data_IF_637881646311
#
_entry.id   IF_637881646311
#
_cell.length_a   1.000
_cell.length_b   1.000
_cell.length_c   1.000
_cell.angle_alpha   90.00
_cell.angle_beta   90.00
_cell.angle_gamma   90.00
#
_symmetry.space_group_name_H-M   'P 1'
#
loop_
_entity.id
_entity.type
_entity.pdbx_description
1 polymer ?
#
# COMPACT_ATOMS: atom_id res chain seq x y z
N UNK A 1 15.90 -0.82 9.00
CA UNK A 1 15.43 -1.03 7.84
C UNK A 1 13.61 -1.73 7.26
N UNK A 2 13.24 -1.26 6.12
CA UNK A 2 11.69 -1.96 6.07
C UNK A 2 12.14 -3.89 5.54
N UNK A 3 12.57 -4.63 6.33
CA UNK A 3 12.89 -5.55 5.67
C UNK A 3 13.88 -5.59 4.47
N UNK A 4 13.60 -6.66 3.52
CA UNK A 4 14.49 -6.32 2.30
C UNK A 4 14.37 -5.60 1.01
N UNK A 5 13.31 -4.34 1.55
CA UNK A 5 12.76 -3.42 1.09
C UNK A 5 14.38 -2.40 0.63
N UNK A 6 14.02 -2.02 -0.95
CA UNK A 6 15.52 -1.35 -1.45
C UNK A 6 14.79 0.25 -1.79
N UNK A 7 15.79 1.24 -1.68
CA UNK A 7 15.13 2.19 -1.95
C UNK A 7 15.84 2.84 -3.49
N UNK A 8 15.47 2.83 -4.58
CA UNK A 8 16.63 2.83 -5.49
C UNK A 8 16.07 4.26 -6.02
N UNK A 9 17.20 5.60 -6.06
CA UNK A 9 17.03 6.73 -6.63
C UNK A 9 17.44 6.50 -8.17
N UNK A 10 16.63 7.37 -8.41
CA UNK A 10 16.28 7.67 -10.27
C UNK A 10 16.91 8.74 -10.93
N UNK A 11 17.88 9.33 -11.31
CA UNK A 11 18.13 10.35 -11.59
C UNK A 11 18.02 10.50 -13.25
N UNK A 12 16.92 11.13 -13.71
CA UNK A 12 16.45 11.10 -15.00
C UNK A 12 16.75 13.01 -15.88
N UNK A 13 17.72 13.35 -15.22
CA UNK A 13 17.86 15.18 -16.07
C UNK A 13 18.95 14.56 -17.18
N UNK A 14 19.12 14.03 -17.66
CA UNK A 14 20.12 13.90 -19.06
C UNK A 14 20.02 12.27 -19.17
N UNK A 15 18.60 11.73 -19.10
CA UNK A 15 18.11 10.52 -19.69
C UNK A 15 16.82 10.89 -20.48
N UNK A 16 17.06 10.55 -22.01
CA UNK A 16 15.46 10.97 -22.88
C UNK A 16 14.92 9.61 -23.29
N UNK A 17 15.72 8.40 -22.47
CA UNK A 17 15.10 7.10 -23.29
C UNK A 17 13.88 6.77 -22.23
N UNK A 18 13.44 5.48 -22.62
CA UNK A 18 12.11 5.21 -22.25
C UNK A 18 12.07 4.40 -20.70
N UNK A 19 11.86 4.66 -19.41
CA UNK A 19 12.01 4.69 -18.09
C UNK A 19 13.18 4.40 -17.36
N UNK A 20 14.29 3.70 -17.63
CA UNK A 20 15.60 3.14 -17.44
C UNK A 20 16.53 2.66 -18.70
N UNK A 21 17.40 2.83 -18.73
CA UNK A 21 18.52 2.34 -19.58
C UNK A 21 18.08 0.68 -19.81
N UNK A 22 18.22 0.46 -21.09
CA UNK A 22 17.68 -1.04 -21.66
C UNK A 22 16.39 -1.31 -21.71
N UNK A 23 15.23 -0.48 -21.06
CA UNK A 23 13.96 -0.71 -21.45
C UNK A 23 13.79 0.31 -23.18
N UNK A 24 12.95 -0.38 -23.91
CA UNK A 24 12.76 -0.18 -24.91
C UNK A 24 11.12 0.73 -25.18
N UNK A 25 10.62 1.54 -25.70
CA UNK A 25 9.63 2.25 -25.86
C UNK A 25 8.68 1.08 -26.72
N UNK A 26 7.36 0.54 -26.63
CA UNK A 26 6.19 -0.08 -26.98
C UNK A 26 5.42 0.85 -27.83
N UNK A 27 5.27 0.61 -28.70
CA UNK A 27 3.73 1.08 -29.56
C UNK A 27 2.39 1.13 -29.20
N UNK A 28 1.91 1.49 -27.42
CA UNK A 28 0.99 1.02 -27.11
C UNK A 28 -0.10 1.97 -28.09
N UNK A 29 -1.48 0.69 -28.03
CA UNK A 29 -1.98 1.59 -29.24
C UNK A 29 -3.38 2.08 -27.98
N UNK A 30 -3.72 3.27 -27.31
CA UNK A 30 -4.32 3.57 -26.18
C UNK A 30 -6.01 3.09 -26.73
N UNK A 31 -6.33 2.12 -26.10
CA UNK A 31 -7.58 1.34 -26.37
C UNK A 31 -7.63 1.22 -24.29
N UNK A 32 -6.65 2.22 -23.80
CA UNK A 32 -6.97 2.27 -22.04
C UNK A 32 -8.23 3.06 -21.95
N UNK A 33 -9.45 2.67 -21.95
CA UNK A 33 -10.24 3.78 -21.19
C UNK A 33 -9.84 3.75 -19.80
N UNK A 34 -10.20 5.30 -19.59
CA UNK A 34 -9.39 5.85 -18.42
C UNK A 34 -9.96 5.30 -17.13
N UNK A 35 -9.67 4.62 -16.00
CA UNK A 35 -10.41 4.56 -14.58
C UNK A 35 -10.57 5.58 -13.60
N UNK A 36 -9.96 6.36 -13.85
CA UNK A 36 -9.89 7.73 -13.28
C UNK A 36 -8.72 7.92 -11.83
N UNK A 37 -8.12 6.69 -12.18
CA UNK A 37 -6.93 6.69 -11.28
C UNK A 37 -5.80 7.94 -11.90
N UNK A 38 -5.19 8.46 -10.84
CA UNK A 38 -4.67 9.93 -11.21
C UNK A 38 -2.81 9.68 -10.48
N UNK A 39 -2.99 8.93 -9.22
CA UNK A 39 -1.36 9.09 -9.18
C UNK A 39 -1.03 8.32 -7.87
N UNK A 40 0.07 7.56 -7.35
CA UNK A 40 0.51 7.19 -6.23
C UNK A 40 0.32 7.64 -5.45
N UNK A 41 -0.58 7.32 -4.37
CA UNK A 41 -1.04 8.18 -3.01
C UNK A 41 -0.06 8.35 -1.65
N UNK A 42 0.15 6.97 -1.66
CA UNK A 42 1.12 6.50 -0.50
C UNK A 42 1.68 4.83 -0.54
N UNK A 43 2.54 4.50 0.22
CA UNK A 43 3.13 3.43 0.13
C UNK A 43 3.26 2.48 1.42
N UNK A 44 2.54 2.13 2.24
CA UNK A 44 2.48 1.37 3.12
C UNK A 44 3.95 0.32 3.69
N UNK A 45 4.39 0.32 4.70
CA UNK A 45 5.07 -1.03 5.62
C UNK A 45 4.83 -1.31 6.50
N UNK A 46 4.56 -2.61 6.41
CA UNK A 46 4.52 -3.10 8.07
C UNK A 46 5.81 -3.75 8.57
N UNK A 47 6.22 -3.51 9.98
CA UNK A 47 6.75 -3.82 10.90
C UNK A 47 6.83 -4.92 11.78
N UNK A 48 7.59 -6.07 12.45
CA UNK A 48 7.32 -6.14 13.57
C UNK A 48 6.91 -5.47 15.10
N UNK A 49 6.44 -5.87 15.66
CA UNK A 49 6.08 -5.12 17.11
C UNK A 49 7.45 -4.60 17.59
N UNK A 50 6.69 -2.97 18.14
CA UNK A 50 8.36 -2.20 18.92
C UNK A 50 9.52 -1.69 17.59
N UNK A 51 9.07 -1.76 16.57
CA UNK A 51 9.94 -1.44 15.25
C UNK A 51 10.05 -0.50 14.48
N UNK A 52 8.75 -0.07 14.76
CA UNK A 52 8.17 0.95 13.48
C UNK A 52 8.82 2.28 13.80
N UNK A 53 9.09 3.01 15.69
CA UNK A 53 10.24 3.48 15.48
C UNK A 53 11.50 4.06 15.25
N UNK A 54 12.01 2.57 15.06
CA UNK A 54 13.45 2.23 14.74
C UNK A 54 13.43 2.89 12.95
N UNK A 55 12.41 2.68 12.66
CA UNK A 55 12.36 2.69 10.96
C UNK A 55 11.61 3.85 10.65
N UNK A 56 10.73 4.76 11.07
CA UNK A 56 10.91 5.87 11.35
C UNK A 56 11.92 7.06 11.51
N UNK A 57 12.85 6.64 12.39
CA UNK A 57 14.42 7.36 12.83
C UNK A 57 15.27 7.24 11.57
N UNK A 58 14.98 5.90 10.87
CA UNK A 58 15.73 6.06 9.72
C UNK A 58 15.71 7.11 8.88
N UNK A 59 14.06 7.10 8.38
CA UNK A 59 13.57 7.79 6.93
C UNK A 59 13.58 9.25 7.94
N UNK A 60 13.76 9.88 8.88
CA UNK A 60 14.05 11.10 9.69
C UNK A 60 15.65 11.45 8.97
N UNK A 61 16.13 10.72 9.59
CA UNK A 61 18.10 10.64 9.68
C UNK A 61 18.69 10.52 8.22
N UNK A 62 18.31 9.53 7.60
CA UNK A 62 18.79 9.35 5.88
C UNK A 62 17.90 10.44 4.74
N UNK A 63 16.77 10.23 4.95
CA UNK A 63 15.60 11.09 3.89
C UNK A 63 15.79 12.19 4.25
N UNK A 64 15.68 12.61 5.20
CA UNK A 64 15.50 13.56 5.85
C UNK A 64 13.70 14.50 6.49
N UNK A 65 12.81 12.64 6.34
CA UNK A 65 11.60 13.08 6.17
C UNK A 65 11.00 13.61 7.48
N UNK A 66 9.35 13.95 7.70
CA UNK A 66 9.29 13.60 9.41
C UNK A 66 8.16 13.18 9.28
N UNK A 67 7.95 13.15 10.33
CA UNK A 67 6.34 12.28 11.19
C UNK A 67 5.57 13.28 10.73
N UNK A 68 4.44 12.90 9.80
CA UNK A 68 3.31 13.44 9.54
C UNK A 68 1.76 13.70 10.48
N UNK A 69 1.90 12.38 10.62
CA UNK A 69 0.66 12.16 11.24
C UNK A 69 0.63 10.77 11.88
N UNK A 70 0.24 10.34 13.25
CA UNK A 70 0.74 9.41 14.05
C UNK A 70 -1.00 8.87 14.16
N UNK A 71 -1.15 7.24 14.16
CA UNK A 71 -1.99 7.21 14.98
C UNK A 71 -1.59 5.56 15.73
N UNK A 72 -2.58 6.43 16.85
CA UNK A 72 -2.17 4.75 18.07
C UNK A 72 -3.30 4.34 17.95
N UNK A 73 -3.32 2.90 19.21
CA UNK A 73 -4.45 2.17 19.03
C UNK A 73 -5.53 2.41 19.38
N UNK A 74 -5.98 3.55 19.65
CA UNK A 74 -7.16 3.74 20.08
C UNK A 74 -8.12 4.25 18.94
N UNK A 75 -6.62 4.60 18.23
CA UNK A 75 -7.58 5.70 16.52
C UNK A 75 -8.44 5.02 15.90
N UNK A 76 -6.83 3.68 15.77
CA UNK A 76 -7.61 2.51 14.60
C UNK A 76 -7.89 1.22 15.21
N UNK A 77 -8.60 0.96 16.27
CA UNK A 77 -8.96 -0.41 16.82
C UNK A 77 -10.09 -0.64 15.95
N UNK A 78 -10.35 -1.92 15.70
CA UNK A 78 -11.82 -2.25 14.90
C UNK A 78 -11.98 -3.13 16.38
N UNK A 79 -13.37 -3.97 16.45
CA UNK A 79 -13.50 -4.34 17.78
C UNK A 79 -13.10 -5.85 18.12
N UNK A 80 -11.87 -6.11 17.03
CA UNK A 80 -11.72 -7.23 16.52
C UNK A 80 -10.09 -7.47 16.66
N UNK A 81 -9.92 -6.19 16.11
CA UNK A 81 -8.00 -5.80 15.63
C UNK A 81 -7.38 -4.43 15.73
N UNK A 82 -6.14 -3.96 16.15
CA UNK A 82 -5.67 -3.18 16.70
C UNK A 82 -3.93 -3.09 15.21
N UNK A 83 -4.25 -1.90 15.36
CA UNK A 83 -2.43 -1.53 14.78
C UNK A 83 -2.25 0.22 15.28
N UNK A 84 -0.57 -0.06 15.13
CA UNK A 84 -0.53 1.44 15.43
C UNK A 84 0.38 1.61 14.34
N UNK A 85 0.26 3.29 13.57
CA UNK A 85 0.56 3.54 12.42
C UNK A 85 1.33 5.11 12.52
N UNK A 86 2.32 5.80 12.16
CA UNK A 86 3.14 7.09 11.80
C UNK A 86 2.95 7.26 10.44
N UNK A 87 2.69 7.93 9.47
CA UNK A 87 3.46 8.56 8.41
C UNK A 87 4.23 9.21 8.37
N UNK A 88 4.96 8.75 7.73
CA UNK A 88 6.37 9.21 7.39
C UNK A 88 6.18 10.30 6.10
N UNK A 89 6.65 11.84 5.71
CA UNK A 89 6.79 12.37 4.64
C UNK A 89 7.51 13.05 4.39
N UNK A 90 7.75 13.26 2.96
CA UNK A 90 9.00 14.89 2.99
C UNK A 90 8.21 16.01 3.23
N UNK A 91 9.32 17.45 3.11
CA UNK A 91 8.70 18.30 3.04
C UNK A 91 7.85 18.81 2.80
N UNK A 92 7.32 18.45 0.91
CA UNK A 92 6.26 18.89 0.77
C UNK A 92 5.58 18.18 0.77
N UNK A 93 5.11 16.99 1.55
CA UNK A 93 4.01 16.17 1.98
C UNK A 93 3.68 15.52 0.96
N UNK A 94 4.14 15.49 -0.61
CA UNK A 94 3.66 14.43 -1.47
C UNK A 94 4.01 13.13 -1.64
N UNK A 95 4.64 13.02 -0.94
CA UNK A 95 5.54 12.04 -0.71
C UNK A 95 5.36 11.43 0.49
N UNK A 96 4.79 10.03 0.72
CA UNK A 96 3.89 9.70 1.95
C UNK A 96 4.10 8.32 2.47
N UNK A 97 4.87 7.66 3.72
CA UNK A 97 4.68 6.27 3.42
C UNK A 97 4.35 6.18 5.36
N UNK A 98 2.99 5.32 5.47
CA UNK A 98 2.79 5.03 6.73
C UNK A 98 3.59 3.70 7.04
N UNK A 99 4.09 3.56 8.41
CA UNK A 99 5.17 2.45 8.62
C UNK A 99 3.34 2.32 9.87
N UNK A 100 3.32 0.75 9.80
CA UNK A 100 2.31 0.16 11.06
C UNK A 100 3.26 -0.91 11.51
N UNK A 101 2.80 -1.16 12.99
CA UNK A 101 3.41 -1.85 14.12
C UNK A 101 1.82 -2.92 14.51
N UNK A 102 2.10 -3.80 14.40
CA UNK A 102 0.72 -4.70 15.27
C UNK A 102 0.38 -3.98 16.59
N UNK A 103 -0.60 -4.02 17.27
CA UNK A 103 -1.35 -3.75 18.53
C UNK A 103 -2.17 -4.86 18.88
N UNK A 104 -2.14 -4.82 20.13
CA UNK A 104 -3.11 -5.97 21.00
C UNK A 104 -4.61 -5.78 20.75
N UNK A 105 -5.00 -6.79 20.24
CA UNK A 105 -6.57 -6.85 20.08
C UNK A 105 -7.07 -8.28 20.31
N UNK A 106 -8.44 -8.37 20.18
CA UNK A 106 -9.01 -9.30 20.37
C UNK A 106 -8.87 -10.53 19.38
N UNK A 107 -8.56 -10.24 18.12
CA UNK A 107 -7.80 -11.04 17.07
C UNK A 107 -6.68 -10.85 16.94
N UNK A 108 -5.51 -11.54 16.12
CA UNK A 108 -4.47 -11.27 15.79
C UNK A 108 -4.26 -10.10 15.03
N UNK A 109 -3.51 -9.23 14.71
CA UNK A 109 -3.05 -8.33 14.04
C UNK A 109 -3.07 -8.70 12.59
N UNK A 110 -3.78 -7.64 11.33
CA UNK A 110 -3.63 -7.83 10.12
C UNK A 110 -1.67 -7.79 9.97
N UNK A 111 -1.23 -7.02 10.28
CA UNK A 111 0.19 -6.58 10.68
C UNK A 111 0.75 -7.95 10.96
N UNK A 112 0.65 -8.93 12.22
CA UNK A 112 1.49 -9.57 12.58
C UNK A 112 0.96 -10.72 11.29
N UNK A 113 -0.21 -10.81 10.85
CA UNK A 113 -0.60 -12.02 9.97
C UNK A 113 0.72 -11.95 8.66
N UNK A 114 0.74 -10.63 8.21
CA UNK A 114 1.61 -10.06 7.82
C UNK A 114 2.88 -10.60 7.73
N UNK A 115 3.77 -10.22 9.02
CA UNK A 115 4.85 -10.61 8.98
C UNK A 115 5.00 -11.83 9.48
N UNK A 116 4.29 -12.47 10.15
CA UNK A 116 4.29 -14.19 9.95
C UNK A 116 4.33 -15.07 8.56
N UNK A 117 3.70 -14.03 7.65
CA UNK A 117 3.81 -14.77 6.38
C UNK A 117 4.95 -14.86 5.51
N UNK A 118 5.39 -13.38 5.84
CA UNK A 118 6.46 -13.29 4.97
C UNK A 118 7.45 -13.20 5.53
N UNK A 119 7.71 -13.67 6.93
CA UNK A 119 8.97 -14.13 8.00
C UNK A 119 9.87 -12.45 8.09
N UNK A 120 8.79 -11.28 7.25
CA UNK A 120 10.11 -10.13 7.29
C UNK A 120 8.91 -9.01 7.30
N UNK A 121 9.69 -7.91 7.72
CA UNK A 121 8.95 -6.56 7.45
C UNK A 121 8.98 -6.37 6.29
N UNK A 122 7.81 -5.53 5.15
CA UNK A 122 8.11 -5.36 3.69
C UNK A 122 6.85 -4.23 3.79
N UNK A 123 6.51 -3.99 2.06
CA UNK A 123 5.50 -3.57 1.33
C UNK A 123 4.29 -3.86 2.05
N UNK A 124 3.01 -3.03 2.56
CA UNK A 124 1.66 -3.88 2.02
C UNK A 124 1.38 -3.89 1.13
N UNK A 125 1.27 -2.48 1.14
CA UNK A 125 0.34 -2.03 -0.13
C UNK A 125 0.74 -0.78 -0.97
N UNK A 126 0.01 -0.46 -2.03
CA UNK A 126 0.54 0.56 -2.58
C UNK A 126 -1.17 1.65 -2.98
N UNK A 127 -1.30 2.76 -1.89
CA UNK A 127 -2.19 3.47 -2.20
C UNK A 127 -2.71 4.24 -3.96
N UNK A 128 -3.84 4.04 -4.38
CA UNK A 128 -3.65 5.22 -5.43
C UNK A 128 -4.86 6.21 -5.53
N UNK A 129 -4.33 7.36 -5.84
CA UNK A 129 -5.37 8.84 -5.46
C UNK A 129 -6.45 8.66 -7.03
N UNK A 130 -7.58 8.77 -6.86
CA UNK A 130 -9.13 8.77 -7.50
C UNK A 130 -9.62 10.48 -6.90
N UNK A 131 -10.58 10.78 -7.63
CA UNK A 131 -11.30 12.06 -7.52
C UNK A 131 -12.59 11.65 -6.79
N UNK A 132 -13.30 9.95 -7.62
CA UNK A 132 -14.16 9.12 -7.54
C UNK A 132 -14.24 8.06 -7.60
N UNK A 133 -14.31 7.30 -6.26
CA UNK A 133 -13.98 5.94 -5.76
C UNK A 133 -14.85 4.97 -6.65
N UNK A 134 -16.20 5.35 -6.60
CA UNK A 134 -17.24 4.26 -7.18
C UNK A 134 -16.76 4.03 -8.80
N UNK A 135 -16.90 5.42 -9.02
CA UNK A 135 -16.84 5.34 -10.78
C UNK A 135 -15.55 4.67 -11.01
N UNK A 136 -14.54 4.75 -10.50
CA UNK A 136 -13.17 3.77 -10.64
C UNK A 136 -13.28 2.87 -10.27
N UNK A 137 -13.87 2.43 -9.07
CA UNK A 137 -13.67 0.71 -8.69
C UNK A 137 -15.15 0.22 -9.76
N UNK A 138 -15.93 0.84 -10.44
CA UNK A 138 -16.52 0.47 -11.26
C UNK A 138 -16.12 -0.35 -12.74
N UNK A 139 -15.57 1.07 -13.14
CA UNK A 139 -14.50 0.81 -14.37
C UNK A 139 -13.49 0.05 -14.01
N UNK A 140 -13.00 -0.24 -12.75
CA UNK A 140 -11.89 -1.59 -12.80
C UNK A 140 -12.70 -2.68 -12.93
N UNK A 141 -13.52 -2.74 -12.19
CA UNK A 141 -14.25 -4.13 -12.48
C UNK A 141 -14.81 -4.67 -13.64
N UNK A 142 -15.35 -3.39 -14.18
CA UNK A 142 -15.67 -3.93 -15.97
C UNK A 142 -14.75 -4.10 -16.90
N UNK A 143 -13.00 -4.30 -16.85
CA UNK A 143 -11.78 -4.26 -17.40
C UNK A 143 -11.56 -6.13 -16.42
N UNK A 144 -12.06 -6.11 -15.35
CA UNK A 144 -11.62 -7.42 -14.92
C UNK A 144 -10.82 -7.50 -13.60
N UNK A 145 -11.13 -6.20 -13.22
CA UNK A 145 -10.21 -5.75 -12.16
C UNK A 145 -10.80 -6.11 -11.01
N UNK A 146 -11.49 -7.50 -10.70
CA UNK A 146 -12.15 -7.85 -9.33
C UNK A 146 -13.20 -8.43 -9.66
N UNK A 147 -13.06 -9.85 -10.17
CA UNK A 147 -13.63 -11.39 -10.00
C UNK A 147 -15.34 -11.56 -10.77
N UNK A 148 -15.50 -12.00 -11.55
CA UNK A 148 -16.15 -12.99 -12.54
C UNK A 148 -16.34 -12.40 -14.12
N UNK A 149 -15.56 -13.54 -14.12
CA UNK A 149 -15.78 -13.76 -15.69
C UNK A 149 -14.88 -13.32 -16.91
N UNK A 150 -14.13 -13.15 -17.04
CA UNK A 150 -13.01 -13.86 -18.36
C UNK A 150 -11.53 -14.41 -17.99
N UNK A 151 -11.76 -15.55 -18.35
CA UNK A 151 -10.60 -16.25 -18.83
C UNK A 151 -8.96 -16.11 -17.99
N UNK A 152 -8.96 -17.03 -17.10
CA UNK A 152 -7.42 -17.38 -16.61
C UNK A 152 -7.34 -16.99 -14.69
N UNK A 153 -7.79 -16.48 -14.62
CA UNK A 153 -7.46 -15.99 -12.86
C UNK A 153 -8.59 -16.96 -12.06
N UNK A 154 -7.90 -17.37 -10.65
CA UNK A 154 -8.94 -18.02 -10.08
C UNK A 154 -9.81 -16.89 -9.15
N UNK A 155 -11.01 -16.90 -8.86
CA UNK A 155 -11.64 -15.87 -7.87
C UNK A 155 -11.13 -15.98 -6.82
N UNK A 156 -10.78 -15.12 -6.24
CA UNK A 156 -10.69 -15.35 -4.82
C UNK A 156 -10.67 -15.83 -3.62
N UNK A 157 -12.55 -16.57 -4.17
CA UNK A 157 -12.97 -17.53 -3.54
C UNK A 157 -12.36 -18.97 -3.55
N UNK A 158 -11.85 -19.31 -5.17
CA UNK A 158 -11.26 -20.31 -5.91
C UNK A 158 -9.79 -20.84 -5.20
N UNK A 159 -9.30 -19.93 -4.63
CA UNK A 159 -7.91 -20.19 -4.34
C UNK A 159 -7.79 -20.89 -2.77
N UNK A 160 -7.04 -21.65 -2.85
CA UNK A 160 -7.23 -22.78 -1.29
C UNK A 160 -6.78 -21.87 0.04
N UNK A 161 -7.51 -22.41 1.09
CA UNK A 161 -8.15 -21.60 2.34
C UNK A 161 -6.58 -21.31 2.66
N UNK A 162 -6.02 -20.07 3.15
CA UNK A 162 -4.65 -19.66 3.19
C UNK A 162 -3.88 -19.15 1.88
N UNK A 163 -4.34 -19.01 0.91
CA UNK A 163 -3.37 -18.72 0.02
C UNK A 163 -3.08 -17.45 0.03
N UNK A 164 -1.38 -16.53 -0.11
CA UNK A 164 -1.63 -15.00 -0.23
C UNK A 164 -2.66 -14.10 -0.82
N UNK A 165 -3.47 -14.74 -1.65
CA UNK A 165 -4.35 -13.64 -2.34
C UNK A 165 -5.79 -13.39 -1.66
N UNK A 166 -6.02 -14.87 -1.00
CA UNK A 166 -7.30 -14.61 0.11
C UNK A 166 -7.06 -13.91 1.38
N UNK A 167 -5.89 -13.93 1.59
CA UNK A 167 -5.47 -13.22 3.45
C UNK A 167 -5.59 -11.44 2.72
N UNK A 168 -5.05 -11.30 1.69
CA UNK A 168 -5.20 -9.90 1.22
C UNK A 168 -6.15 -9.30 0.82
N UNK A 169 -7.09 -10.08 0.45
CA UNK A 169 -8.58 -9.29 0.15
C UNK A 169 -9.29 -9.49 1.29
N UNK A 170 -9.11 -10.10 2.07
CA UNK A 170 -10.05 -10.21 4.15
C UNK A 170 -9.67 -8.87 4.23
N UNK A 171 -7.89 -8.39 4.11
CA UNK A 171 -7.72 -7.46 4.43
C UNK A 171 -8.18 -6.04 3.92
N UNK A 172 -8.44 -6.07 2.50
CA UNK A 172 -8.77 -4.78 1.85
C UNK A 172 -10.33 -4.67 2.36
N UNK A 173 -11.29 -6.02 2.81
CA UNK A 173 -12.89 -5.27 2.73
C UNK A 173 -12.74 -4.32 4.10
N UNK A 174 -11.73 -4.82 5.43
CA UNK A 174 -11.76 -3.42 6.31
C UNK A 174 -10.94 -2.06 6.36
N UNK A 175 -10.73 -2.03 5.45
CA UNK A 175 -10.14 -0.54 4.97
C UNK A 175 -11.01 0.21 4.53
N UNK A 176 -11.95 -0.08 4.22
CA UNK A 176 -13.26 0.80 3.66
C UNK A 176 -13.78 1.84 4.10
N UNK A 177 -12.98 1.95 5.29
CA UNK A 177 -13.69 3.45 6.53
C UNK A 177 -12.79 4.63 6.49
N UNK A 178 -11.91 4.90 5.85
CA UNK A 178 -11.25 6.15 6.35
C UNK A 178 -12.26 7.72 5.46
N UNK A 179 -12.87 8.20 5.70
CA UNK A 179 -13.50 9.37 5.02
C UNK A 179 -12.27 10.50 5.68
N UNK A 180 -12.01 10.46 4.40
CA UNK A 180 -10.81 11.91 4.28
C UNK A 180 -11.82 13.30 4.86
N UNK A 181 -11.39 13.83 6.08
CA UNK A 181 -11.70 14.67 6.85
C UNK A 181 -10.72 16.27 6.01
N UNK A 182 -11.65 16.74 5.03
CA UNK A 182 -10.49 18.62 4.54
C UNK A 182 -10.45 19.16 5.36
N UNK A 183 -9.13 19.54 6.07
CA UNK A 183 -9.30 21.02 6.67
C UNK A 183 -8.49 21.58 5.43
#
# INVERSE_FOLDING_TARGET
>A
TLGDTIHTFVERKNYSGSFLPGFKAIDYKENLNKTGLVHIDHIVGNQPDGEMNSVCDFYEKVFGWHRFWTVDDKDISTEYSALRSIVMANDNEIVKMPINEPAEGLKKSQIQEFIDYYETAGVQHIALSTKDIISTVKEMRKKGGGGEGSGGRPALGDLPPNSPGQRQAASGSAAGGVRSARH
#
